data_IF_713739976805
#
_entry.id   IF_713739976805
#
_cell.length_a   1.000
_cell.length_b   1.000
_cell.length_c   1.000
_cell.angle_alpha   90.00
_cell.angle_beta   90.00
_cell.angle_gamma   90.00
#
_symmetry.space_group_name_H-M   'P 1'
#
loop_
_entity.id
_entity.type
_entity.pdbx_description
1 polymer ?
#
# COMPACT_ATOMS: atom_id res chain seq x y z
N UNK A 1 1.88 26.49 25.89
CA UNK A 1 2.09 25.77 26.86
C UNK A 1 1.29 24.77 27.59
N UNK A 2 0.20 25.52 28.30
CA UNK A 2 -0.89 24.44 28.60
C UNK A 2 -1.79 23.80 28.17
N UNK A 3 -2.29 24.59 26.76
CA UNK A 3 -3.07 24.00 25.79
C UNK A 3 -1.94 23.11 24.78
N UNK A 4 -0.79 23.23 24.73
CA UNK A 4 -0.61 21.96 23.83
C UNK A 4 -0.16 20.80 24.64
N UNK A 5 0.32 21.20 26.18
CA UNK A 5 -0.30 19.65 26.75
C UNK A 5 -1.16 18.88 26.86
N UNK A 6 -2.33 19.75 26.80
CA UNK A 6 -3.56 18.59 26.71
C UNK A 6 -4.04 18.62 25.70
N UNK A 7 -3.48 18.83 24.20
CA UNK A 7 -3.76 18.42 23.33
C UNK A 7 -2.76 17.12 23.19
N UNK A 8 -1.44 16.89 23.81
CA UNK A 8 -0.82 16.52 23.83
C UNK A 8 -1.00 14.91 24.49
N UNK A 9 -2.01 15.06 25.62
CA UNK A 9 -2.52 14.08 26.86
C UNK A 9 -3.71 13.34 25.73
N UNK A 10 -4.98 14.33 25.22
CA UNK A 10 -5.45 13.51 24.36
C UNK A 10 -4.99 12.37 23.36
N UNK A 11 -4.31 13.32 22.51
CA UNK A 11 -3.59 12.17 21.55
C UNK A 11 -3.14 10.84 21.59
N UNK A 12 -2.48 11.43 23.10
CA UNK A 12 -1.77 9.56 23.64
C UNK A 12 -3.04 9.04 23.99
N UNK A 13 -3.84 9.16 24.74
CA UNK A 13 -4.75 8.76 24.96
C UNK A 13 -5.98 8.25 23.66
N UNK A 14 -6.12 9.12 22.64
CA UNK A 14 -6.47 8.03 21.49
C UNK A 14 -5.86 7.17 20.82
N UNK A 15 -4.41 7.51 20.53
CA UNK A 15 -3.41 6.33 20.21
C UNK A 15 -3.48 4.78 20.75
N UNK A 16 -3.48 5.12 21.95
CA UNK A 16 -3.89 3.82 23.09
C UNK A 16 -5.30 2.85 22.68
N UNK A 17 -6.05 3.82 22.79
CA UNK A 17 -7.63 3.33 22.28
C UNK A 17 -7.79 3.09 20.87
N UNK A 18 -7.24 3.56 20.10
CA UNK A 18 -7.30 3.00 18.69
C UNK A 18 -6.44 1.66 19.17
N UNK A 19 -5.17 1.70 19.57
CA UNK A 19 -4.15 0.42 19.15
C UNK A 19 -5.04 -0.59 19.49
N UNK A 20 -5.72 -0.75 20.67
CA UNK A 20 -6.37 -1.35 21.49
C UNK A 20 -7.64 -2.03 20.36
N UNK A 21 -8.26 -1.17 19.93
CA UNK A 21 -9.62 -1.49 19.24
C UNK A 21 -9.18 -2.02 18.36
N UNK A 22 -8.33 -1.77 17.53
CA UNK A 22 -7.50 -2.23 16.30
C UNK A 22 -6.97 -4.05 16.52
N UNK A 23 -6.06 -3.80 17.90
CA UNK A 23 -5.81 -5.24 18.10
C UNK A 23 -7.27 -6.50 18.19
N UNK A 24 -8.43 -5.83 18.70
CA UNK A 24 -9.28 -6.48 19.48
C UNK A 24 -10.45 -6.79 18.41
N UNK A 25 -10.45 -5.82 17.55
CA UNK A 25 -11.87 -5.88 16.52
C UNK A 25 -11.70 -7.07 15.42
N UNK A 26 -12.20 -8.21 15.35
CA UNK A 26 -11.91 -9.44 14.51
C UNK A 26 -12.76 -8.52 13.05
N UNK A 27 -12.30 -9.13 11.88
CA UNK A 27 -12.63 -8.54 10.73
C UNK A 27 -12.51 -9.59 9.88
N UNK A 28 -12.97 -11.06 10.42
CA UNK A 28 -13.35 -12.39 9.69
C UNK A 28 -12.18 -13.10 8.94
N UNK A 29 -12.19 -13.57 7.72
CA UNK A 29 -10.79 -13.83 7.35
C UNK A 29 -9.49 -13.23 7.47
N UNK A 30 -9.34 -11.54 7.42
CA UNK A 30 -8.52 -11.02 7.66
C UNK A 30 -7.96 -11.02 9.08
N UNK A 31 -8.36 -11.90 9.54
CA UNK A 31 -8.05 -11.47 11.60
C UNK A 31 -8.46 -10.37 12.00
N UNK A 32 -7.55 -9.56 12.65
CA UNK A 32 -7.86 -8.54 13.45
C UNK A 32 -7.67 -7.37 12.60
N UNK A 33 -8.49 -6.37 12.68
CA UNK A 33 -8.30 -4.92 12.35
C UNK A 33 -6.71 -4.55 11.79
N UNK A 34 -5.79 -4.95 12.67
CA UNK A 34 -4.60 -4.87 12.86
C UNK A 34 -3.58 -5.73 11.61
N UNK A 35 -4.27 -6.70 11.78
CA UNK A 35 -3.54 -7.74 10.79
C UNK A 35 -3.98 -7.05 9.41
N UNK A 36 -5.68 -6.63 9.56
CA UNK A 36 -6.07 -6.18 8.20
C UNK A 36 -5.14 -5.12 7.59
N UNK A 37 -4.95 -4.24 8.55
CA UNK A 37 -3.76 -3.02 8.76
C UNK A 37 -2.40 -3.77 7.69
N UNK A 38 -1.85 -4.81 8.36
CA UNK A 38 -0.50 -5.43 8.26
C UNK A 38 -0.69 -5.82 6.33
N UNK A 39 -1.85 -6.61 6.53
CA UNK A 39 -2.17 -7.07 5.50
C UNK A 39 -1.83 -5.99 3.98
N UNK A 40 -2.73 -4.86 4.12
CA UNK A 40 -3.01 -3.87 3.54
C UNK A 40 -1.30 -3.25 2.74
N UNK A 41 -0.29 -2.95 4.31
CA UNK A 41 0.75 -2.13 3.69
C UNK A 41 1.35 -3.04 3.05
N UNK A 42 1.78 -4.28 3.88
CA UNK A 42 2.62 -5.47 2.77
C UNK A 42 1.78 -5.38 1.10
N UNK A 43 0.30 -5.19 0.91
CA UNK A 43 0.02 -5.47 -0.51
C UNK A 43 0.62 -4.11 -0.86
N UNK A 44 0.45 -3.29 -0.91
CA UNK A 44 1.20 -1.79 -0.56
C UNK A 44 2.78 -1.63 -1.37
N UNK A 45 3.14 -2.25 -0.49
CA UNK A 45 4.64 -2.36 -1.19
C UNK A 45 4.79 -3.83 -2.01
N UNK A 46 4.20 -4.52 -2.00
CA UNK A 46 4.05 -5.67 -3.38
C UNK A 46 3.64 -4.60 -4.66
N UNK A 47 2.73 -4.05 -5.01
CA UNK A 47 2.49 -3.18 -5.69
C UNK A 47 3.43 -2.24 -6.47
N UNK A 48 3.79 -1.51 -5.19
CA UNK A 48 5.70 -0.69 -5.56
C UNK A 48 6.49 -1.08 -6.09
N UNK A 49 6.88 -2.11 -5.65
CA UNK A 49 7.60 -3.39 -6.21
C UNK A 49 7.57 -4.09 -7.51
N UNK A 50 6.46 -4.36 -7.51
CA UNK A 50 6.07 -4.54 -9.17
C UNK A 50 5.96 -3.51 -10.20
N UNK A 51 5.52 -2.46 -9.51
CA UNK A 51 5.37 -1.21 -11.06
C UNK A 51 7.04 -0.94 -11.16
N UNK A 52 7.17 -0.80 -9.97
CA UNK A 52 8.99 -0.27 -10.06
C UNK A 52 9.77 -0.91 -11.41
N UNK A 53 9.45 -2.55 -10.82
CA UNK A 53 9.93 -3.57 -12.04
C UNK A 53 9.46 -2.83 -13.33
N UNK A 54 8.08 -2.70 -13.75
CA UNK A 54 7.76 -3.10 -14.72
C UNK A 54 8.00 -1.54 -15.75
N UNK A 55 8.15 -0.38 -14.53
CA UNK A 55 8.69 0.89 -15.00
C UNK A 55 9.86 0.72 -15.47
N UNK A 56 10.75 0.01 -15.06
CA UNK A 56 12.32 0.20 -15.13
C UNK A 56 12.64 -0.46 -16.49
N UNK A 57 11.79 -2.00 -16.50
CA UNK A 57 11.82 -3.25 -17.40
C UNK A 57 11.11 -2.39 -18.76
N UNK A 58 10.50 -1.46 -18.67
CA UNK A 58 9.82 -1.03 -20.17
C UNK A 58 10.78 0.37 -20.02
N UNK A 59 11.70 0.90 -19.29
CA UNK A 59 12.87 1.87 -20.39
C UNK A 59 12.47 3.02 -19.26
N UNK A 60 11.07 3.26 -18.48
CA UNK A 60 11.02 4.37 -18.12
C UNK A 60 11.86 5.18 -17.24
N UNK A 61 12.65 6.02 -17.34
CA UNK A 61 13.48 7.25 -16.92
C UNK A 61 14.83 7.43 -17.26
N UNK A 62 15.17 6.53 -18.21
CA UNK A 62 16.02 6.87 -19.16
C UNK A 62 15.51 7.88 -20.34
N UNK A 63 15.51 8.79 -19.90
CA UNK A 63 15.09 10.53 -20.83
C UNK A 63 15.92 9.97 -22.06
N UNK A 64 16.15 9.07 -23.13
CA UNK A 64 17.30 9.32 -24.17
C UNK A 64 17.26 7.92 -25.25
N UNK A 65 16.56 8.24 -26.29
CA UNK A 65 17.57 7.52 -27.67
C UNK A 65 16.43 6.55 -27.98
N UNK A 66 15.05 6.24 -28.43
CA UNK A 66 15.18 5.24 -29.43
C UNK A 66 15.83 5.41 -30.32
N UNK A 67 16.43 4.44 -30.89
CA UNK A 67 17.45 3.88 -31.15
C UNK A 67 17.82 4.46 -32.80
N UNK A 68 18.80 5.54 -32.73
CA UNK A 68 18.81 6.82 -33.78
C UNK A 68 19.80 6.11 -35.00
N UNK A 69 20.51 5.08 -34.99
CA UNK A 69 21.58 4.83 -36.01
C UNK A 69 21.27 3.04 -35.80
N UNK A 70 21.40 2.71 -36.92
CA UNK A 70 21.29 1.27 -37.53
C UNK A 70 22.45 0.43 -36.85
N UNK A 71 23.36 0.99 -36.15
CA UNK A 71 25.26 0.74 -35.87
C UNK A 71 24.85 0.19 -34.18
N UNK A 72 23.79 1.18 -33.65
CA UNK A 72 23.50 1.07 -32.33
C UNK A 72 22.98 -0.29 -31.69
N UNK A 73 23.33 -0.26 -30.38
CA UNK A 73 22.77 -1.52 -29.73
C UNK A 73 21.38 -1.57 -28.93
N UNK A 74 20.58 -2.73 -29.53
CA UNK A 74 19.19 -2.78 -29.22
C UNK A 74 19.26 -3.28 -27.95
N UNK A 75 18.67 -2.09 -27.16
CA UNK A 75 17.99 -2.31 -25.48
C UNK A 75 17.06 -3.44 -25.25
N UNK A 76 17.09 -4.45 -24.95
CA UNK A 76 15.73 -5.31 -25.01
C UNK A 76 15.53 -5.75 -23.56
N UNK A 77 14.22 -5.98 -23.06
CA UNK A 77 13.53 -5.91 -21.85
C UNK A 77 14.11 -7.23 -21.00
N UNK A 78 14.51 -7.18 -19.82
CA UNK A 78 14.98 -8.27 -19.18
C UNK A 78 13.84 -8.95 -18.75
N UNK A 79 12.62 -8.69 -18.20
CA UNK A 79 11.18 -9.11 -17.43
C UNK A 79 10.42 -8.24 -18.59
N UNK A 80 9.47 -9.92 -18.28
CA UNK A 80 7.92 -9.87 -19.14
C UNK A 80 7.29 -9.00 -18.64
N UNK A 81 7.25 -7.04 -19.02
CA UNK A 81 6.33 -5.66 -18.84
C UNK A 81 5.14 -6.24 -18.72
N UNK A 82 4.24 -6.96 -19.65
CA UNK A 82 3.13 -7.22 -19.94
C UNK A 82 2.48 -8.24 -18.55
N UNK A 83 2.98 -9.11 -18.15
CA UNK A 83 2.84 -9.90 -17.11
C UNK A 83 2.45 -9.21 -15.38
N UNK A 84 4.03 -8.09 -15.48
CA UNK A 84 3.99 -7.82 -14.22
C UNK A 84 3.24 -6.05 -14.29
N UNK A 85 3.07 -5.96 -15.49
CA UNK A 85 1.42 -4.84 -15.38
C UNK A 85 0.26 -5.95 -14.49
N UNK A 86 -0.02 -6.97 -15.14
CA UNK A 86 -1.55 -7.86 -15.30
C UNK A 86 -0.95 -8.17 -13.37
N UNK A 87 0.18 -8.58 -12.85
CA UNK A 87 0.06 -8.93 -11.31
C UNK A 87 -0.09 -6.86 -10.68
N UNK A 88 0.43 -6.06 -11.33
CA UNK A 88 0.21 -4.72 -10.79
C UNK A 88 -1.48 -4.60 -10.20
N UNK A 89 -2.45 -4.70 -11.21
CA UNK A 89 -3.59 -4.68 -11.57
C UNK A 89 -4.34 -5.43 -10.39
N UNK A 90 -4.00 -6.91 -10.61
CA UNK A 90 -4.45 -7.45 -9.51
C UNK A 90 -4.03 -6.68 -7.85
N UNK A 91 -2.94 -6.85 -7.80
CA UNK A 91 -2.17 -6.53 -6.31
C UNK A 91 -3.10 -4.70 -6.17
N UNK A 92 -3.61 -3.80 -7.03
CA UNK A 92 -4.38 -2.52 -6.60
C UNK A 92 -5.85 -2.91 -6.24
N UNK A 93 -6.08 -3.92 -7.18
CA UNK A 93 -7.61 -4.69 -6.87
C UNK A 93 -7.60 -4.93 -5.30
N UNK A 94 -6.99 -5.71 -5.20
CA UNK A 94 -6.59 -6.49 -3.60
C UNK A 94 -6.50 -4.90 -2.52
N UNK A 95 -5.93 -4.12 -2.51
CA UNK A 95 -5.28 -3.25 -2.03
C UNK A 95 -6.70 -2.43 -1.21
N UNK A 96 -7.36 -2.04 -2.82
CA UNK A 96 -8.95 -1.68 -2.59
C UNK A 96 -10.08 -2.26 -2.04
N UNK A 97 -10.06 -3.46 -1.86
CA UNK A 97 -10.74 -4.17 -1.27
C UNK A 97 -10.87 -4.56 0.01
N UNK A 98 -9.42 -4.25 0.43
CA UNK A 98 -9.04 -4.57 1.84
C UNK A 98 -9.07 -3.25 2.34
N UNK A 99 -9.08 -1.97 1.69
CA UNK A 99 -8.98 -0.70 2.29
C UNK A 99 -10.84 -0.24 2.63
N UNK A 100 -11.78 -0.75 1.27
CA UNK A 100 -13.04 -0.61 1.76
C UNK A 100 -13.80 -1.14 2.95
N UNK A 101 -12.93 -2.77 2.87
CA UNK A 101 -13.04 -3.64 4.49
C UNK A 101 -13.08 -2.78 5.75
N UNK A 102 -12.06 -2.04 5.66
CA UNK A 102 -11.29 -1.45 6.49
C UNK A 102 -11.88 0.03 7.08
N UNK A 103 -12.56 0.35 6.01
CA UNK A 103 -13.34 1.69 6.29
C UNK A 103 -14.70 1.37 6.28
N UNK A 104 -15.23 0.16 6.14
CA UNK A 104 -16.22 -0.13 6.31
C UNK A 104 -16.11 -0.26 8.30
N UNK A 105 -15.65 -1.42 8.51
CA UNK A 105 -14.98 -1.65 10.09
C UNK A 105 -14.84 0.03 11.22
N UNK A 106 -13.84 0.71 10.16
CA UNK A 106 -13.78 2.07 11.54
C UNK A 106 -15.13 2.67 11.59
N UNK A 107 -15.98 2.59 10.47
CA UNK A 107 -17.39 3.31 10.70
C UNK A 107 -18.74 2.52 11.52
N UNK A 108 -18.27 1.06 11.37
CA UNK A 108 -19.40 0.33 12.43
C UNK A 108 -18.80 0.11 13.56
N UNK A 109 -17.17 0.47 13.98
CA UNK A 109 -16.77 0.01 15.44
C UNK A 109 -17.19 1.11 16.66
N UNK A 110 -17.49 1.35 17.56
CA UNK A 110 -17.14 2.37 18.25
C UNK A 110 -15.28 1.93 19.31
N UNK A 111 -15.10 2.97 19.30
CA UNK A 111 -13.77 3.08 19.77
C UNK A 111 -14.05 2.69 21.54
N UNK A 112 -12.95 1.91 21.74
CA UNK A 112 -12.59 0.98 23.27
C UNK A 112 -12.25 2.21 24.28
N UNK A 113 -12.30 2.23 25.31
CA UNK A 113 -11.68 3.02 26.39
C UNK A 113 -10.82 2.32 26.54
#
# INVERSE_FOLDING_TARGET
>A
MAEAGEVLDALETLIRRINRTNATVEMGPDGTLTDALARRDVLRLRHSVVTAAADAAAGKGERGHGRQLRSELMMLSALPVAELRGQADVLAREIREVDVRIQRTNWEVDLLD
#
